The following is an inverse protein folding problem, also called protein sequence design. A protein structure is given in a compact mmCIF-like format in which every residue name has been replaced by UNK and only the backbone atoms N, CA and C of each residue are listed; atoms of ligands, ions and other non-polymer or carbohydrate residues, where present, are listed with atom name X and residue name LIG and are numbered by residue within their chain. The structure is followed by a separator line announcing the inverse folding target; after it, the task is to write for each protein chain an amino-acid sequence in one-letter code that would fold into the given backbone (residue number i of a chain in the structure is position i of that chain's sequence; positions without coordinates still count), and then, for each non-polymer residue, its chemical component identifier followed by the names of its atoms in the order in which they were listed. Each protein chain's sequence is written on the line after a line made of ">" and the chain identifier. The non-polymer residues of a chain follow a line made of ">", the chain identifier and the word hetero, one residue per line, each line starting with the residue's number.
data_IF_583845655254
#
_entry.id   IF_583845655254
#
_cell.length_a   1.000
_cell.length_b   1.000
_cell.length_c   1.000
_cell.angle_alpha   90.00
_cell.angle_beta   90.00
_cell.angle_gamma   90.00
#
_symmetry.space_group_name_H-M   'P 1'
#
loop_
_entity.id
_entity.type
_entity.pdbx_description
1 polymer ?
#
# COMPACT_ATOMS: atom_id res chain seq x y z
N UNK A 1 10.88 1.14 -3.29
CA UNK A 1 11.02 -0.07 -4.27
C UNK A 1 9.68 -0.74 -4.68
N UNK A 2 9.29 -1.08 -6.08
CA UNK A 2 7.77 -1.98 -5.84
C UNK A 2 7.97 -3.22 -5.24
N UNK A 3 8.93 -3.64 -4.54
CA UNK A 3 8.36 -4.70 -3.58
C UNK A 3 8.34 -4.55 -2.12
N UNK A 4 9.14 -3.09 -2.67
CA UNK A 4 9.16 -2.45 -0.94
C UNK A 4 7.55 -2.11 -0.59
N UNK A 5 6.65 -1.70 -1.45
CA UNK A 5 5.95 -1.14 -1.49
C UNK A 5 4.42 -2.44 -1.12
N UNK A 6 4.52 -3.14 -2.04
CA UNK A 6 3.73 -4.88 -1.62
C UNK A 6 3.92 -5.10 -0.43
N UNK A 7 5.53 -5.19 -0.18
CA UNK A 7 5.56 -5.99 1.36
C UNK A 7 5.20 -4.86 2.37
N UNK A 8 5.26 -3.47 2.31
CA UNK A 8 4.58 -2.62 3.26
C UNK A 8 2.81 -3.06 2.90
N UNK A 9 1.99 -3.06 2.32
CA UNK A 9 0.31 -3.03 1.86
C UNK A 9 0.24 -4.20 1.74
N UNK A 10 0.53 -5.72 1.25
CA UNK A 10 0.07 -6.63 1.08
C UNK A 10 0.78 -7.98 2.06
N UNK A 11 2.07 -7.58 2.91
CA UNK A 11 3.10 -8.29 3.93
C UNK A 11 4.02 -8.68 3.15
N UNK A 12 4.13 -9.25 1.72
CA UNK A 12 5.02 -9.68 1.10
C UNK A 12 5.37 -9.30 -0.40
N UNK A 13 6.48 -9.31 -0.53
CA UNK A 13 7.51 -8.13 -2.10
C UNK A 13 6.87 -8.82 -3.19
N UNK A 14 6.01 -9.64 -3.52
CA UNK A 14 5.27 -10.26 -4.95
C UNK A 14 4.02 -10.62 -4.88
N UNK A 15 3.14 -9.57 -4.16
CA UNK A 15 1.81 -9.09 -4.12
C UNK A 15 1.29 -8.78 -5.43
N UNK A 16 0.47 -9.32 -6.28
CA UNK A 16 0.04 -8.40 -7.62
C UNK A 16 -0.39 -7.42 -7.29
N UNK A 17 -0.88 -6.57 -8.14
CA UNK A 17 -1.82 -5.74 -8.10
C UNK A 17 -2.87 -5.40 -8.01
N UNK A 18 -4.28 -6.18 -7.83
CA UNK A 18 -5.58 -6.48 -7.73
C UNK A 18 -5.16 -6.76 -5.89
N UNK A 19 -4.44 -7.59 -5.35
CA UNK A 19 -4.06 -7.86 -4.12
C UNK A 19 -3.45 -6.30 -3.31
N UNK A 20 -2.89 -6.08 -3.83
CA UNK A 20 -2.41 -3.99 -3.45
C UNK A 20 -3.83 -3.29 -3.41
N UNK A 21 -4.15 -3.35 -4.22
CA UNK A 21 -5.65 -2.48 -4.59
C UNK A 21 -6.50 -2.85 -3.25
N UNK A 22 -6.77 -4.36 -3.21
CA UNK A 22 -7.77 -4.85 -2.43
C UNK A 22 -7.27 -4.50 -0.63
N UNK A 23 -5.63 -4.92 -0.22
CA UNK A 23 -5.65 -4.06 1.14
C UNK A 23 -5.53 -3.18 1.16
N UNK A 24 -5.38 -1.93 0.31
CA UNK A 24 -5.72 -0.18 0.42
C UNK A 24 -6.84 -0.38 0.78
N UNK A 25 -8.24 -1.10 -0.02
CA UNK A 25 -9.33 -0.92 0.50
C UNK A 25 -9.67 -1.38 1.94
N UNK A 26 -9.16 -2.49 2.07
CA UNK A 26 -9.04 -2.98 3.28
C UNK A 26 -8.46 -1.93 4.34
N UNK A 27 -7.30 -1.62 4.03
CA UNK A 27 -7.06 -0.79 5.25
C UNK A 27 -7.39 0.64 5.76
N UNK A 28 -7.97 1.27 4.60
CA UNK A 28 -8.36 2.79 4.65
C UNK A 28 -10.06 2.42 4.65
N UNK A 29 -10.65 1.11 5.01
CA UNK A 29 -11.98 1.15 5.33
C UNK A 29 -13.12 1.56 3.71
N UNK A 30 -12.56 1.61 2.83
CA UNK A 30 -13.30 2.01 1.70
C UNK A 30 -14.16 0.56 0.71
N UNK A 31 -15.16 1.18 0.23
CA UNK A 31 -16.06 0.60 -0.51
C UNK A 31 -15.37 0.03 -1.42
N UNK A 32 -14.74 1.04 -2.78
CA UNK A 32 -14.11 0.77 -3.74
C UNK A 32 -12.90 0.93 -3.72
N UNK A 33 -11.81 0.66 -4.89
CA UNK A 33 -10.60 0.72 -4.91
C UNK A 33 -10.73 2.28 -5.48
N UNK A 34 -9.80 3.44 -5.21
CA UNK A 34 -9.34 4.27 -5.81
C UNK A 34 -9.33 4.46 -7.25
N UNK A 35 -10.06 4.81 -8.22
CA UNK A 35 -9.90 5.57 -9.26
C UNK A 35 -9.41 6.56 -9.70
N UNK A 36 -8.30 6.88 -10.99
CA UNK A 36 -8.07 5.82 -11.43
C UNK A 36 -7.31 4.83 -10.98
N UNK A 37 -6.27 4.01 -12.01
CA UNK A 37 -5.58 2.74 -11.04
C UNK A 37 -4.81 3.81 -10.78
N UNK A 38 -3.91 4.58 -11.09
CA UNK A 38 -2.66 5.15 -10.54
C UNK A 38 -3.44 6.24 -9.51
N UNK A 39 -4.30 5.98 -9.54
CA UNK A 39 -4.88 6.71 -7.34
C UNK A 39 -4.66 5.74 -6.31
N UNK A 40 -5.03 4.66 -6.68
CA UNK A 40 -4.45 3.33 -5.95
C UNK A 40 -3.01 3.58 -5.58
N UNK A 41 -2.23 3.31 -6.84
CA UNK A 41 -0.94 2.98 -6.96
C UNK A 41 -0.16 3.99 -6.19
N UNK A 42 -0.55 5.20 -5.81
CA UNK A 42 -0.43 6.36 -5.07
C UNK A 42 -0.68 6.30 -3.17
N UNK A 43 -1.84 6.17 -3.40
CA UNK A 43 -2.13 5.45 -1.90
C UNK A 43 -1.45 4.94 -1.51
N UNK A 44 -0.84 3.77 -2.26
CA UNK A 44 -0.25 2.60 -1.56
C UNK A 44 1.05 2.65 -1.62
N UNK A 45 1.46 3.51 -2.25
CA UNK A 45 2.80 4.46 -2.11
C UNK A 45 2.98 5.33 -0.71
N UNK A 46 1.79 6.13 -0.70
CA UNK A 46 1.43 7.19 0.99
C UNK A 46 1.60 6.22 1.90
N UNK A 47 0.88 5.11 2.30
CA UNK A 47 0.81 4.36 2.67
C UNK A 47 2.05 3.47 3.41
N UNK A 48 2.69 2.76 2.16
CA UNK A 48 4.53 2.47 2.45
C UNK A 48 5.80 3.65 3.09
N UNK A 49 5.28 4.91 2.42
CA UNK A 49 5.83 6.05 3.25
C UNK A 49 5.54 6.23 4.53
N UNK A 50 4.41 6.04 4.95
CA UNK A 50 4.05 6.20 6.68
C UNK A 50 4.58 5.47 7.47
N UNK A 51 4.68 4.10 7.01
CA UNK A 51 4.86 2.76 7.70
C UNK A 51 6.21 3.04 8.08
N UNK A 52 7.25 3.11 6.46
CA UNK A 52 8.66 3.15 6.92
C UNK A 52 9.41 4.48 7.97
N UNK A 53 8.26 5.46 8.19
CA UNK A 53 9.01 6.33 8.51
C UNK A 53 8.07 6.43 10.08
N UNK A 54 7.29 5.82 10.39
CA UNK A 54 6.88 5.24 11.91
C UNK A 54 7.65 4.45 12.08
N UNK A 55 8.46 3.24 11.51
CA UNK A 55 9.88 2.41 12.29
C UNK A 55 10.69 3.58 12.45
N UNK A 56 11.01 4.31 11.15
CA UNK A 56 12.49 5.38 11.43
C UNK A 56 12.38 6.40 12.75
N UNK A 57 10.85 6.27 13.26
CA UNK A 57 10.62 7.05 14.48
C UNK A 57 11.25 6.59 15.59
N UNK A 58 10.91 4.84 15.72
CA UNK A 58 11.07 3.91 17.03
C UNK A 58 12.39 3.34 16.59
N UNK A 59 12.94 3.47 15.85
CA UNK A 59 14.10 2.91 15.76
C UNK A 59 15.25 3.47 16.47
#
# INVERSE_FOLDING_TARGET
>A
TPAEVKQAVAGYGNADKQQVQTMVMHLLQLEHAPTPDDAADGVAIALCHLQTAYYARFA
#
